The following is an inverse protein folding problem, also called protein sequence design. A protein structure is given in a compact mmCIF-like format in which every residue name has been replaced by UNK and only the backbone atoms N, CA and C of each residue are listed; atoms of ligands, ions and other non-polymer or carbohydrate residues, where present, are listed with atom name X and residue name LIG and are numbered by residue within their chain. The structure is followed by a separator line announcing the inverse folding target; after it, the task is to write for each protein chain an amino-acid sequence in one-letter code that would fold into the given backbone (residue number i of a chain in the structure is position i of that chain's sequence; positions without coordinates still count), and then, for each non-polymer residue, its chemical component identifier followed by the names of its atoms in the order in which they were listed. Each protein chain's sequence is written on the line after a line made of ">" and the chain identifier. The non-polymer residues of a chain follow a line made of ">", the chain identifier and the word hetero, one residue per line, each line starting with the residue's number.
data_IF_870938769026
#
_entry.id   IF_870938769026
#
_cell.length_a   1.000
_cell.length_b   1.000
_cell.length_c   1.000
_cell.angle_alpha   90.00
_cell.angle_beta   90.00
_cell.angle_gamma   90.00
#
_symmetry.space_group_name_H-M   'P 1'
#
loop_
_entity.id
_entity.type
_entity.pdbx_description
1 polymer ?
#
# COMPACT_ATOMS: atom_id res chain seq x y z
N UNK A 1 -10.24 7.04 7.58
CA UNK A 1 -10.74 5.82 8.26
C UNK A 1 -9.09 4.97 8.55
N UNK A 2 -9.22 4.41 9.90
CA UNK A 2 -8.27 3.18 10.47
C UNK A 2 -8.93 2.47 11.18
N UNK A 3 -8.29 0.98 10.83
CA UNK A 3 -8.68 -0.28 10.98
C UNK A 3 -7.90 -1.14 10.09
N UNK A 4 -8.32 -2.55 10.58
CA UNK A 4 -7.83 -3.98 10.02
C UNK A 4 -8.90 -3.91 8.91
N UNK A 5 -8.53 -4.46 7.36
CA UNK A 5 -9.29 -5.02 6.10
C UNK A 5 -8.16 -6.43 6.18
N UNK A 6 -9.65 -7.41 5.80
CA UNK A 6 -9.34 -9.02 5.46
C UNK A 6 -10.05 -9.36 3.95
N UNK A 7 -9.17 -9.91 3.60
CA UNK A 7 -9.32 -10.68 2.18
C UNK A 7 -8.33 -11.52 1.78
N UNK A 8 -9.22 -12.60 1.70
CA UNK A 8 -8.37 -14.60 1.68
C UNK A 8 -8.37 -14.11 0.11
N UNK A 9 -8.31 -13.04 -0.80
CA UNK A 9 -8.76 -13.51 -2.36
C UNK A 9 -7.63 -12.27 -3.19
N UNK A 10 -8.14 -11.01 -2.35
CA UNK A 10 -7.50 -9.79 -3.16
C UNK A 10 -6.15 -9.57 -3.00
N UNK A 11 -5.80 -10.41 -1.56
CA UNK A 11 -4.15 -9.57 -0.86
C UNK A 11 -3.50 -10.69 -1.04
N UNK A 12 -1.91 -10.72 -1.67
CA UNK A 12 -0.94 -11.10 -1.92
C UNK A 12 0.39 -10.53 -0.75
N UNK A 13 0.20 -10.05 0.36
CA UNK A 13 1.25 -9.64 0.87
C UNK A 13 1.72 -10.29 1.68
N UNK A 14 3.69 -10.02 1.47
CA UNK A 14 4.04 -9.82 2.63
C UNK A 14 4.26 -9.25 3.83
N UNK A 15 4.10 -9.81 5.31
CA UNK A 15 4.51 -8.80 6.26
C UNK A 15 5.44 -8.19 5.92
N UNK A 16 4.56 -6.39 5.46
CA UNK A 16 5.42 -5.17 5.34
C UNK A 16 4.47 -4.23 5.30
N UNK A 17 5.22 -3.00 4.34
CA UNK A 17 4.68 -1.74 4.51
C UNK A 17 3.87 -1.72 2.77
N UNK A 18 2.50 -1.74 2.87
CA UNK A 18 1.78 -1.75 1.87
C UNK A 18 1.53 0.34 1.35
N UNK A 19 1.52 -0.10 0.13
CA UNK A 19 1.27 1.10 -0.62
C UNK A 19 0.19 1.33 -1.47
N UNK A 20 -0.23 2.21 -2.03
CA UNK A 20 -0.82 2.58 -3.18
C UNK A 20 0.21 2.15 -4.75
N UNK A 21 -0.76 1.29 -5.58
CA UNK A 21 0.20 0.55 -6.45
C UNK A 21 -0.52 1.94 -7.46
N UNK A 22 0.42 1.81 -8.53
CA UNK A 22 0.23 2.47 -9.64
C UNK A 22 -0.96 2.12 -10.77
N UNK A 23 -1.78 0.73 -10.35
CA UNK A 23 -2.99 0.44 -11.13
C UNK A 23 -3.72 1.17 -10.25
N UNK A 24 -5.02 2.04 -10.79
CA UNK A 24 -5.51 2.27 -9.92
C UNK A 24 -6.49 1.23 -9.33
N UNK A 25 -7.21 1.75 -7.91
CA UNK A 25 -7.59 0.47 -6.73
C UNK A 25 -6.79 -0.49 -6.54
N UNK A 26 -5.62 -0.43 -7.00
CA UNK A 26 -4.56 -1.23 -6.07
C UNK A 26 -3.66 -0.81 -5.21
N UNK A 27 -3.26 -2.20 -4.67
CA UNK A 27 -2.20 -1.97 -3.35
C UNK A 27 -0.95 -2.58 -3.90
N UNK A 28 0.35 -2.55 -3.52
CA UNK A 28 1.43 -3.26 -3.61
C UNK A 28 1.95 -3.21 -2.22
N UNK A 29 3.08 -4.39 -1.77
CA UNK A 29 4.43 -4.90 -1.33
C UNK A 29 5.15 -3.30 -1.57
N UNK A 30 5.91 -3.17 -3.10
CA UNK A 30 6.39 -2.65 -3.56
C UNK A 30 6.53 -1.05 -3.77
N UNK A 31 7.15 -0.35 -2.83
CA UNK A 31 7.63 1.30 -2.82
C UNK A 31 7.14 1.50 -4.61
N UNK A 32 6.71 2.11 -4.68
CA UNK A 32 6.54 3.23 -6.56
C UNK A 32 8.26 3.44 -6.63
N UNK A 33 9.08 3.87 -7.14
CA UNK A 33 10.15 4.13 -7.47
C UNK A 33 10.53 4.94 -8.86
N UNK A 34 10.01 4.98 -9.50
CA UNK A 34 9.99 5.88 -11.02
C UNK A 34 9.48 7.47 -11.02
N UNK A 35 10.43 7.75 -11.46
CA UNK A 35 10.15 9.17 -11.40
C UNK A 35 8.18 9.40 -11.66
N UNK A 36 7.87 10.86 -11.60
CA UNK A 36 6.04 11.05 -11.62
C UNK A 36 5.42 9.80 -11.14
N UNK A 37 5.85 8.63 -10.24
CA UNK A 37 4.84 7.45 -9.56
C UNK A 37 4.19 8.59 -8.14
N UNK A 38 3.20 8.28 -7.81
CA UNK A 38 2.93 8.74 -6.63
C UNK A 38 3.37 7.69 -5.57
N UNK A 39 3.93 8.48 -4.31
CA UNK A 39 4.15 7.06 -2.99
C UNK A 39 3.50 7.57 -2.45
N UNK A 40 2.58 6.89 -1.17
CA UNK A 40 1.66 6.55 -0.62
C UNK A 40 1.49 5.32 -0.19
N UNK A 41 2.08 5.41 1.37
CA UNK A 41 1.69 4.50 2.66
C UNK A 41 0.20 4.44 2.92
N UNK A 42 -0.78 3.40 2.85
CA UNK A 42 -1.84 3.03 2.97
C UNK A 42 -1.66 2.04 3.94
N UNK A 43 -0.49 1.90 4.98
CA UNK A 43 -0.45 0.25 6.10
C UNK A 43 0.14 -0.83 6.03
N UNK A 44 -0.10 -1.37 7.10
CA UNK A 44 1.27 -2.19 6.98
C UNK A 44 0.29 -3.91 7.27
N UNK A 45 0.90 -5.00 6.09
CA UNK A 45 0.54 -5.85 5.95
C UNK A 45 1.02 -7.13 7.32
N UNK A 46 -0.47 -7.63 7.97
CA UNK A 46 -0.06 -7.90 9.49
C UNK A 46 0.04 -9.92 8.89
N UNK A 47 -0.17 -10.03 7.59
CA UNK A 47 -0.67 -11.44 7.11
C UNK A 47 -0.25 -11.24 5.68
N UNK A 48 -0.40 -12.35 5.12
CA UNK A 48 -0.81 -12.14 3.17
C UNK A 48 -2.33 -11.59 3.20
N UNK A 49 -3.57 -12.32 4.15
CA UNK A 49 -4.73 -11.64 4.04
C UNK A 49 -5.65 -10.43 4.92
N UNK A 50 -4.30 -9.91 5.51
CA UNK A 50 -4.78 -9.00 6.65
C UNK A 50 -4.10 -7.61 6.92
N UNK A 51 -4.46 -6.98 6.31
CA UNK A 51 -4.25 -5.32 6.18
C UNK A 51 -4.46 -4.41 7.24
N UNK A 52 -3.37 -4.12 8.26
CA UNK A 52 -3.84 -3.07 9.11
C UNK A 52 -3.40 -1.47 8.08
N UNK A 53 -5.12 -0.76 8.14
CA UNK A 53 -4.96 0.09 6.70
C UNK A 53 -4.47 1.64 8.05
N UNK A 54 -4.10 2.20 7.52
CA UNK A 54 -3.52 3.65 8.29
C UNK A 54 -3.04 4.38 7.57
N UNK A 55 -3.64 4.97 6.49
CA UNK A 55 -2.94 5.84 5.15
C UNK A 55 -2.38 7.51 5.62
N UNK A 56 -1.04 7.41 4.98
CA UNK A 56 -0.82 8.45 5.14
C UNK A 56 -1.55 9.79 4.64
N UNK A 57 -1.44 10.77 5.37
CA UNK A 57 -1.78 12.17 4.42
C UNK A 57 -1.08 12.77 3.61
N UNK A 58 0.55 11.93 3.55
CA UNK A 58 0.87 12.97 2.87
C UNK A 58 0.85 11.83 1.58
N UNK A 59 0.99 12.62 0.68
CA UNK A 59 1.58 11.59 -0.77
C UNK A 59 2.61 12.28 -1.37
N UNK A 60 4.08 11.89 -1.84
CA UNK A 60 5.16 12.46 -2.49
C UNK A 60 5.22 11.94 -4.11
N UNK A 61 5.15 12.72 -4.67
CA UNK A 61 5.85 12.15 -6.17
C UNK A 61 7.61 12.24 -6.39
N UNK A 62 7.95 10.88 -6.55
CA UNK A 62 9.39 10.45 -6.95
C UNK A 62 9.70 11.64 -8.13
N UNK A 63 10.86 12.31 -7.43
CA UNK A 63 11.80 13.14 -8.54
C UNK A 63 12.78 12.19 -8.90
N UNK A 64 13.25 12.54 -9.97
CA UNK A 64 14.93 11.86 -10.30
C UNK A 64 15.62 13.00 -10.01
#
# INVERSE_FOLDING_TARGET
>A
LKGYIRDDSAFEFTASMVYASTTAGGVTSTAPSTAGQQLQRVGVAKSADILFFDPSIDVGEIKL
#
